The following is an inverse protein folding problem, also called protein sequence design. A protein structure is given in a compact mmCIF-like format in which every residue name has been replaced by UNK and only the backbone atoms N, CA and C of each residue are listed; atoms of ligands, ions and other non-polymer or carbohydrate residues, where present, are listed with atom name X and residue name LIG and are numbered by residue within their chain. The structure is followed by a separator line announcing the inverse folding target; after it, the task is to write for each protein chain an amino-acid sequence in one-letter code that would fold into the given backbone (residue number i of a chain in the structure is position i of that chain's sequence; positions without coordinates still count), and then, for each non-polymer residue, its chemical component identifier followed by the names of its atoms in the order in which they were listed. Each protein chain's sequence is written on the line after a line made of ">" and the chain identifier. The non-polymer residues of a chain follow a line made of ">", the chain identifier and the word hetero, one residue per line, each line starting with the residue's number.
data_IF_523174267924
#
_entry.id   IF_523174267924
#
_cell.length_a   1.000
_cell.length_b   1.000
_cell.length_c   1.000
_cell.angle_alpha   90.00
_cell.angle_beta   90.00
_cell.angle_gamma   90.00
#
_symmetry.space_group_name_H-M   'P 1'
#
loop_
_entity.id
_entity.type
_entity.pdbx_description
1 polymer ?
#
# COMPACT_ATOMS: atom_id res chain seq x y z
N UNK A 1 15.16 15.87 -15.60
CA UNK A 1 14.60 14.51 -15.59
C UNK A 1 13.09 15.07 -16.55
N UNK A 2 12.61 14.86 -15.39
CA UNK A 2 11.03 15.34 -15.57
C UNK A 2 10.75 16.15 -16.91
N UNK A 3 11.02 17.27 -16.89
CA UNK A 3 10.68 18.28 -17.25
C UNK A 3 11.33 18.05 -18.36
N UNK A 4 12.02 17.07 -19.50
CA UNK A 4 12.38 16.64 -20.32
C UNK A 4 11.59 15.67 -20.73
N UNK A 5 10.72 14.81 -20.02
CA UNK A 5 9.71 13.84 -20.46
C UNK A 5 8.07 14.95 -20.73
N UNK A 6 8.40 16.14 -19.73
CA UNK A 6 7.19 17.45 -20.63
C UNK A 6 7.27 17.20 -21.79
N UNK A 7 8.39 17.58 -22.12
CA UNK A 7 8.89 17.91 -24.05
C UNK A 7 8.31 17.36 -24.85
N UNK A 8 8.46 15.76 -24.24
CA UNK A 8 7.65 14.64 -25.12
C UNK A 8 6.83 14.61 -25.63
N UNK A 9 6.72 14.37 -27.46
CA UNK A 9 5.39 14.22 -27.85
C UNK A 9 4.58 12.54 -27.18
N UNK A 10 3.38 12.59 -27.49
CA UNK A 10 2.40 12.04 -26.72
C UNK A 10 2.39 10.15 -27.21
N UNK A 11 2.89 10.53 -28.65
CA UNK A 11 3.11 9.15 -29.29
C UNK A 11 4.34 8.42 -28.68
N UNK A 12 5.34 9.33 -28.22
CA UNK A 12 7.19 9.03 -27.62
C UNK A 12 6.28 8.25 -26.30
N UNK A 13 5.40 9.22 -25.44
CA UNK A 13 5.40 8.56 -24.21
C UNK A 13 4.24 7.69 -24.32
N UNK A 14 3.50 7.00 -25.06
CA UNK A 14 2.43 6.14 -25.17
C UNK A 14 3.64 4.93 -25.76
N UNK A 15 4.27 5.29 -26.51
CA UNK A 15 5.44 3.90 -27.34
C UNK A 15 6.36 3.26 -25.68
N UNK A 16 6.59 4.25 -24.87
CA UNK A 16 7.73 4.03 -24.39
C UNK A 16 7.57 3.60 -23.10
N UNK A 17 6.13 3.67 -22.55
CA UNK A 17 5.20 3.47 -21.77
C UNK A 17 4.42 1.99 -21.43
N UNK A 18 4.11 1.65 -22.80
CA UNK A 18 3.63 0.47 -23.74
C UNK A 18 4.97 -0.62 -23.38
N UNK A 19 5.68 -0.04 -24.11
CA UNK A 19 6.72 -0.97 -23.33
C UNK A 19 7.43 -1.15 -21.93
N UNK A 20 6.71 -0.37 -21.29
CA UNK A 20 7.50 -0.36 -19.36
C UNK A 20 6.09 -1.60 -19.11
N UNK A 21 4.93 -1.33 -19.58
CA UNK A 21 3.43 -2.24 -19.29
C UNK A 21 3.86 -3.64 -19.78
N UNK A 22 4.22 -4.14 -21.08
CA UNK A 22 4.56 -5.22 -21.69
C UNK A 22 5.92 -5.66 -20.94
N UNK A 23 6.86 -5.32 -20.53
CA UNK A 23 7.91 -5.62 -19.84
C UNK A 23 7.77 -5.99 -18.27
N UNK A 24 6.69 -5.04 -17.74
CA UNK A 24 5.87 -5.69 -16.66
C UNK A 24 4.83 -6.46 -16.10
N UNK A 25 4.19 -6.85 -17.73
CA UNK A 25 3.42 -7.94 -17.74
C UNK A 25 4.27 -9.22 -17.91
N UNK A 26 5.38 -9.37 -18.69
CA UNK A 26 6.22 -10.18 -18.78
C UNK A 26 6.63 -10.95 -17.76
N UNK A 27 7.40 -9.80 -16.37
CA UNK A 27 8.11 -10.30 -15.70
C UNK A 27 6.87 -10.70 -14.24
N UNK A 28 5.91 -10.33 -14.05
CA UNK A 28 4.48 -10.33 -12.96
C UNK A 28 3.50 -11.76 -14.30
N UNK A 29 3.43 -11.86 -15.04
CA UNK A 29 2.12 -12.49 -15.90
C UNK A 29 3.15 -13.99 -16.28
N UNK A 30 4.44 -14.09 -16.68
CA UNK A 30 5.37 -15.36 -17.03
C UNK A 30 4.55 -16.80 -16.43
N UNK A 31 3.91 -16.12 -15.09
CA UNK A 31 3.46 -17.99 -13.94
C UNK A 31 2.00 -17.41 -13.82
N UNK A 32 1.32 -16.57 -14.42
CA UNK A 32 -0.21 -15.84 -13.90
C UNK A 32 -1.12 -17.10 -14.17
N UNK A 33 -1.59 -17.59 -13.22
CA UNK A 33 -2.92 -19.10 -12.83
C UNK A 33 -3.50 -17.86 -12.49
N UNK A 34 -5.04 -18.00 -13.14
CA UNK A 34 -6.18 -17.22 -12.80
C UNK A 34 -6.72 -18.26 -11.73
N UNK A 35 -5.97 -19.49 -11.65
CA UNK A 35 -6.31 -20.22 -9.99
C UNK A 35 -5.89 -19.63 -8.90
N UNK A 36 -4.47 -19.09 -8.97
CA UNK A 36 -3.60 -18.55 -8.04
C UNK A 36 -3.57 -17.13 -7.86
N UNK A 37 -4.18 -16.23 -8.05
CA UNK A 37 -4.20 -14.74 -7.99
C UNK A 37 -4.53 -14.50 -6.63
N UNK A 38 -3.50 -15.18 -5.58
CA UNK A 38 -3.08 -15.08 -4.18
C UNK A 38 -4.17 -14.35 -2.96
N UNK A 39 -4.09 -13.01 -3.82
CA UNK A 39 -4.88 -12.33 -2.27
C UNK A 39 -6.02 -11.73 -2.68
N UNK A 40 -6.32 -11.93 -4.48
CA UNK A 40 -7.82 -11.76 -4.25
C UNK A 40 -8.56 -13.10 -4.11
N UNK A 41 -7.73 -13.75 -3.75
CA UNK A 41 -9.01 -15.37 -3.27
C UNK A 41 -9.23 -15.35 -1.71
N UNK A 42 -8.48 -14.54 -1.21
CA UNK A 42 -8.54 -13.91 0.03
C UNK A 42 -9.77 -13.37 0.12
N UNK A 43 -9.67 -12.28 -0.67
CA UNK A 43 -10.99 -11.75 -0.55
C UNK A 43 -12.58 -11.91 -1.35
N UNK A 44 -11.86 -12.51 -1.93
CA UNK A 44 -13.77 -13.44 -2.76
C UNK A 44 -13.67 -14.71 -1.92
N UNK A 45 -13.09 -15.37 -1.26
CA UNK A 45 -13.44 -15.99 0.15
C UNK A 45 -13.90 -15.48 1.42
N UNK A 46 -13.27 -14.41 1.59
CA UNK A 46 -13.68 -13.18 2.47
C UNK A 46 -15.09 -13.15 2.60
N UNK A 47 -15.83 -12.37 1.00
CA UNK A 47 -16.63 -12.42 0.50
C UNK A 47 -17.66 -13.19 0.53
N UNK A 48 -17.35 -14.49 0.50
CA UNK A 48 -18.01 -15.44 0.49
C UNK A 48 -18.84 -15.54 1.47
N UNK A 49 -17.51 -15.99 2.69
CA UNK A 49 -17.92 -15.79 4.01
C UNK A 49 -18.63 -14.73 4.92
N UNK A 50 -18.89 -13.57 4.58
CA UNK A 50 -19.35 -12.47 5.13
C UNK A 50 -20.71 -12.84 6.05
N UNK A 51 -21.55 -13.24 5.54
CA UNK A 51 -22.94 -13.73 5.90
C UNK A 51 -22.43 -15.11 7.23
N UNK A 52 -21.59 -15.49 7.34
CA UNK A 52 -20.81 -16.73 7.95
C UNK A 52 -20.61 -16.16 9.30
N UNK A 53 -20.27 -16.94 10.27
CA UNK A 53 -19.74 -16.56 11.32
C UNK A 53 -18.08 -16.93 11.81
N UNK A 54 -18.03 -17.68 10.64
CA UNK A 54 -16.87 -18.35 10.21
C UNK A 54 -15.70 -17.01 9.07
N UNK A 55 -15.88 -16.13 9.30
CA UNK A 55 -15.43 -15.14 8.26
C UNK A 55 -13.74 -15.52 7.97
N UNK A 56 -12.87 -15.36 9.73
CA UNK A 56 -11.80 -15.60 9.90
C UNK A 56 -11.57 -17.10 9.76
N UNK A 57 -12.21 -18.03 9.83
CA UNK A 57 -11.99 -19.41 10.37
C UNK A 57 -10.75 -19.84 9.23
N UNK A 58 -9.63 -20.51 9.30
CA UNK A 58 -8.86 -20.84 8.41
C UNK A 58 -9.16 -22.23 7.45
N UNK A 59 -10.51 -23.16 8.48
CA UNK A 59 -10.57 -24.19 7.33
C UNK A 59 -11.42 -23.90 6.76
N UNK A 60 -12.97 -22.99 7.21
CA UNK A 60 -13.67 -22.51 6.72
C UNK A 60 -12.97 -21.62 5.19
N UNK A 61 -12.18 -20.84 5.51
CA UNK A 61 -11.24 -20.34 4.14
C UNK A 61 -10.80 -21.43 3.04
N UNK A 62 -10.34 -22.51 3.58
CA UNK A 62 -9.77 -23.32 2.63
C UNK A 62 -10.58 -24.03 2.24
N UNK A 63 -11.77 -24.46 2.66
CA UNK A 63 -13.12 -25.16 2.08
C UNK A 63 -13.91 -24.41 0.70
N UNK A 64 -13.69 -23.25 1.31
CA UNK A 64 -14.22 -22.07 -0.15
C UNK A 64 -13.11 -22.17 -0.92
N UNK A 65 -12.21 -21.91 -0.46
CA UNK A 65 -10.73 -22.27 -2.29
C UNK A 65 -10.75 -23.34 -3.35
N UNK A 66 -11.59 -24.70 -2.07
CA UNK A 66 -11.66 -26.15 -2.42
C UNK A 66 -12.65 -25.38 -3.65
N UNK A 67 -13.69 -25.25 -3.34
CA UNK A 67 -15.23 -25.28 -3.63
C UNK A 67 -14.78 -24.54 -4.93
N UNK A 68 -14.40 -23.42 -4.75
CA UNK A 68 -14.46 -22.69 -6.39
C UNK A 68 -13.10 -22.91 -7.15
N UNK A 69 -12.33 -23.77 -7.25
CA UNK A 69 -11.60 -24.55 -7.70
C UNK A 69 -9.57 -23.78 -7.92
N UNK A 70 -9.95 -22.75 -6.81
CA UNK A 70 -8.52 -22.26 -6.35
C UNK A 70 -7.62 -22.63 -6.22
N UNK A 71 -6.59 -22.91 -6.06
CA UNK A 71 -5.13 -23.19 -5.90
C UNK A 71 -5.08 -23.23 -4.46
N UNK A 72 -5.26 -24.05 -3.55
CA UNK A 72 -4.75 -24.00 -2.14
C UNK A 72 -3.78 -23.22 -1.86
N UNK A 73 -3.92 -22.27 -0.70
CA UNK A 73 -2.74 -22.13 -0.31
C UNK A 73 -3.07 -21.67 1.13
N UNK A 74 -2.46 -21.91 2.14
CA UNK A 74 -2.80 -22.21 3.85
C UNK A 74 -2.78 -20.93 4.00
N UNK A 75 -1.81 -19.73 3.53
CA UNK A 75 -1.65 -18.75 3.70
C UNK A 75 -2.12 -17.58 3.12
N UNK A 76 -3.38 -17.74 2.34
CA UNK A 76 -4.40 -17.08 1.59
C UNK A 76 -5.54 -17.08 2.66
N UNK A 77 -5.78 -16.07 3.88
CA UNK A 77 -6.93 -16.58 4.33
C UNK A 77 -7.70 -15.04 4.30
N UNK A 78 -8.84 -14.40 4.53
CA UNK A 78 -9.01 -13.21 4.41
C UNK A 78 -8.59 -12.42 5.75
N UNK A 79 -8.19 -11.26 5.50
CA UNK A 79 -7.18 -10.57 6.98
C UNK A 79 -7.64 -9.13 6.65
N UNK A 80 -8.54 -8.74 6.03
CA UNK A 80 -9.33 -7.31 6.14
C UNK A 80 -10.35 -7.26 6.88
N UNK A 81 -10.68 -5.97 7.52
CA UNK A 81 -12.13 -5.74 8.14
C UNK A 81 -13.64 -6.43 7.53
N UNK A 82 -14.32 -6.71 8.40
CA UNK A 82 -15.63 -7.38 8.04
C UNK A 82 -16.18 -6.47 6.38
N UNK A 83 -15.98 -5.12 6.44
CA UNK A 83 -16.82 -4.07 5.40
C UNK A 83 -16.45 -4.43 4.26
N UNK A 84 -14.86 -4.53 4.20
CA UNK A 84 -14.51 -4.82 3.19
C UNK A 84 -15.07 -6.24 2.30
N UNK A 85 -15.48 -7.16 3.02
CA UNK A 85 -15.62 -8.54 2.49
C UNK A 85 -16.78 -8.14 1.68
N UNK A 86 -17.63 -7.24 2.48
CA UNK A 86 -19.08 -6.82 2.44
C UNK A 86 -19.04 -5.95 0.97
N UNK A 87 -17.87 -5.06 0.83
CA UNK A 87 -18.15 -4.21 -0.82
C UNK A 87 -17.83 -4.96 -1.98
N UNK A 88 -17.06 -6.28 -0.91
CA UNK A 88 -16.65 -7.35 -2.09
C UNK A 88 -18.07 -8.36 -2.34
N UNK A 89 -18.68 -8.73 -2.05
CA UNK A 89 -19.96 -9.71 -1.75
C UNK A 89 -20.47 -9.59 -3.37
N UNK A 90 -20.76 -9.03 -4.27
CA UNK A 90 -21.09 -8.42 -5.11
C UNK A 90 -20.25 -9.65 -6.65
N UNK A 91 -19.27 -9.64 -6.36
CA UNK A 91 -18.18 -10.34 -7.13
C UNK A 91 -18.03 -11.60 -6.75
N UNK A 92 -19.18 -12.51 -5.75
CA UNK A 92 -19.26 -13.56 -5.38
C UNK A 92 -20.51 -14.10 -5.76
N UNK A 93 -21.18 -13.53 -6.65
CA UNK A 93 -22.44 -13.45 -7.67
C UNK A 93 -21.89 -14.14 -9.11
N UNK A 94 -21.28 -13.83 -9.58
CA UNK A 94 -19.89 -14.36 -10.74
C UNK A 94 -19.51 -15.70 -10.38
N UNK A 95 -18.81 -16.13 -11.50
CA UNK A 95 -17.95 -17.41 -11.51
C UNK A 95 -16.22 -16.85 -11.19
N UNK A 96 -15.46 -17.68 -9.81
CA UNK A 96 -14.49 -16.91 -9.37
C UNK A 96 -13.16 -16.31 -10.62
N UNK A 97 -13.15 -17.21 -11.69
CA UNK A 97 -12.33 -16.46 -12.52
C UNK A 97 -12.68 -15.60 -13.37
N UNK A 98 -13.98 -15.13 -13.48
CA UNK A 98 -14.47 -13.99 -14.18
C UNK A 98 -14.75 -12.81 -13.04
N UNK A 99 -14.67 -13.00 -11.82
CA UNK A 99 -14.18 -12.01 -10.45
C UNK A 99 -12.69 -11.67 -10.72
N UNK A 100 -11.80 -12.73 -10.83
CA UNK A 100 -10.24 -12.27 -10.78
C UNK A 100 -10.55 -11.18 -12.00
N UNK A 101 -10.75 -11.13 -13.41
CA UNK A 101 -11.01 -10.57 -14.32
C UNK A 101 -11.53 -8.82 -13.94
N UNK A 102 -12.59 -9.04 -13.26
CA UNK A 102 -13.67 -7.84 -12.88
C UNK A 102 -12.47 -6.83 -11.66
N UNK A 103 -12.06 -7.97 -11.08
CA UNK A 103 -11.01 -7.27 -9.91
C UNK A 103 -9.73 -6.30 -10.88
N UNK A 104 -8.70 -7.40 -11.58
CA UNK A 104 -8.38 -6.60 -12.38
C UNK A 104 -8.74 -5.68 -12.96
N UNK A 105 -9.46 -5.24 -13.87
CA UNK A 105 -9.98 -4.15 -14.40
C UNK A 105 -10.44 -3.13 -13.28
N UNK A 106 -10.91 -2.97 -12.41
CA UNK A 106 -11.06 -2.54 -11.06
C UNK A 106 -9.38 -2.08 -10.60
N UNK A 107 -8.94 -3.05 -10.34
CA UNK A 107 -7.86 -2.47 -10.05
C UNK A 107 -6.66 -1.52 -10.86
N UNK A 108 -6.80 -1.73 -12.11
CA UNK A 108 -6.26 -0.51 -13.41
C UNK A 108 -7.26 0.51 -13.83
N UNK A 109 -8.45 0.13 -13.41
CA UNK A 109 -9.64 1.63 -13.27
C UNK A 109 -9.25 2.57 -11.77
N UNK A 110 -8.53 1.92 -10.37
CA UNK A 110 -8.02 2.65 -9.26
C UNK A 110 -7.11 3.31 -10.06
N UNK A 111 -5.70 2.71 -10.95
CA UNK A 111 -4.54 3.35 -11.24
C UNK A 111 -4.55 4.89 -12.40
N UNK A 112 -5.45 4.64 -12.99
CA UNK A 112 -6.25 5.57 -14.03
C UNK A 112 -6.43 6.78 -13.24
N UNK A 113 -7.77 6.38 -12.64
CA UNK A 113 -8.35 7.20 -11.46
C UNK A 113 -7.36 7.83 -10.66
N UNK A 114 -6.43 6.92 -9.72
CA UNK A 114 -5.50 7.79 -9.16
C UNK A 114 -4.49 9.01 -10.10
N UNK A 115 -4.00 8.52 -11.49
CA UNK A 115 -3.80 9.79 -12.32
C UNK A 115 -4.20 10.84 -12.76
N UNK A 116 -5.67 10.28 -13.05
CA UNK A 116 -6.46 11.84 -13.02
C UNK A 116 -6.66 12.63 -11.66
N UNK A 117 -7.08 12.02 -10.71
CA UNK A 117 -7.55 12.75 -9.72
C UNK A 117 -5.81 13.40 -8.75
N UNK A 118 -4.93 12.73 -8.93
CA UNK A 118 -3.68 13.20 -8.10
C UNK A 118 -3.34 14.39 -8.36
N UNK A 119 -3.41 15.62 -7.52
CA UNK A 119 -2.74 17.14 -7.59
C UNK A 119 -1.40 17.35 -7.92
N UNK A 120 -0.48 16.84 -7.29
CA UNK A 120 0.69 17.43 -7.43
C UNK A 120 1.61 16.81 -8.34
N UNK A 121 1.31 16.00 -9.40
CA UNK A 121 1.90 15.60 -10.66
C UNK A 121 1.05 15.79 -11.61
N UNK A 122 1.70 15.81 -13.06
CA UNK A 122 0.89 16.06 -14.16
C UNK A 122 0.46 14.90 -14.96
N UNK A 123 -0.85 15.00 -14.88
CA UNK A 123 -1.30 13.10 -15.36
C UNK A 123 -0.51 12.95 -16.31
N UNK A 124 0.05 13.32 -17.15
CA UNK A 124 0.98 12.46 -18.59
C UNK A 124 2.01 11.89 -18.14
N UNK A 125 2.97 12.65 -16.95
CA UNK A 125 3.69 12.21 -15.89
C UNK A 125 3.21 10.95 -15.19
N UNK A 126 2.44 11.39 -14.56
CA UNK A 126 1.93 10.40 -13.69
C UNK A 126 1.55 8.98 -14.63
N UNK A 127 0.80 9.13 -15.02
CA UNK A 127 0.67 7.80 -15.90
C UNK A 127 2.04 6.71 -16.77
N UNK A 128 2.95 7.82 -16.91
CA UNK A 128 4.10 7.15 -17.67
C UNK A 128 5.13 6.40 -16.40
N UNK A 129 4.94 7.26 -15.47
CA UNK A 129 5.75 6.41 -14.26
C UNK A 129 4.74 5.31 -13.76
N UNK A 130 3.45 5.18 -13.96
CA UNK A 130 2.84 3.94 -13.70
C UNK A 130 3.09 2.69 -14.49
N UNK A 131 3.40 3.02 -15.24
CA UNK A 131 3.59 2.22 -16.49
C UNK A 131 5.07 1.20 -16.32
N UNK A 132 5.52 1.68 -15.41
CA UNK A 132 6.84 1.47 -14.89
C UNK A 132 7.37 0.93 -13.43
N UNK A 133 6.18 1.19 -13.05
CA UNK A 133 5.88 1.37 -11.30
C UNK A 133 5.77 -0.27 -11.20
N UNK A 134 6.63 -1.28 -10.98
CA UNK A 134 6.41 -2.66 -10.29
C UNK A 134 5.64 -2.73 -9.29
N UNK A 135 5.77 -1.93 -8.23
CA UNK A 135 4.78 -2.30 -7.02
C UNK A 135 2.93 -2.31 -7.57
N UNK A 136 3.10 -1.58 -8.71
CA UNK A 136 1.31 -1.44 -9.12
C UNK A 136 1.07 -2.57 -10.07
N UNK A 137 2.39 -2.82 -10.87
CA UNK A 137 2.15 -4.22 -11.54
C UNK A 137 2.27 -5.30 -10.69
N UNK A 138 3.14 -5.65 -9.53
CA UNK A 138 2.76 -6.57 -8.54
C UNK A 138 1.83 -6.75 -7.92
N UNK A 139 0.89 -5.32 -7.08
CA UNK A 139 -0.13 -5.24 -7.37
C UNK A 139 -1.51 -5.97 -7.78
N UNK A 140 -1.59 -5.66 -9.36
CA UNK A 140 -2.57 -6.16 -10.13
C UNK A 140 -2.53 -7.35 -9.99
N UNK A 141 -1.09 -8.29 -10.16
CA UNK A 141 -0.62 -9.79 -10.52
C UNK A 141 -1.08 -10.16 -9.25
N UNK A 142 -0.81 -10.23 -8.05
CA UNK A 142 -1.60 -10.31 -7.19
C UNK A 142 -2.66 -10.37 -6.26
N UNK A 143 -3.81 -9.48 -7.15
CA UNK A 143 -5.04 -9.29 -6.87
C UNK A 143 -5.17 -8.25 -5.53
N UNK A 144 -3.95 -7.32 -5.21
CA UNK A 144 -4.38 -6.47 -4.09
C UNK A 144 -5.25 -5.54 -3.92
N UNK A 145 -5.24 -5.16 -2.97
CA UNK A 145 -6.26 -3.58 -3.01
C UNK A 145 -5.44 -2.31 -2.91
N UNK A 146 -4.08 -2.33 -2.82
CA UNK A 146 -3.19 -1.34 -2.80
C UNK A 146 -3.43 0.22 -3.90
N UNK A 147 -3.84 -0.73 -5.15
CA UNK A 147 -4.64 0.26 -6.05
C UNK A 147 -5.87 1.49 -6.00
N UNK A 148 -6.75 0.46 -4.83
CA UNK A 148 -7.71 1.15 -4.42
C UNK A 148 -7.06 2.27 -2.95
N UNK A 149 -6.46 2.27 -2.27
CA UNK A 149 -5.69 2.68 -1.38
C UNK A 149 -5.24 4.32 -1.86
N UNK A 150 -4.19 4.32 -3.23
CA UNK A 150 -3.93 5.20 -3.47
C UNK A 150 -4.70 6.16 -4.20
N UNK A 151 -5.90 5.50 -5.03
CA UNK A 151 -7.06 6.38 -5.50
C UNK A 151 -7.71 6.77 -4.55
N UNK A 152 -7.86 6.35 -2.82
CA UNK A 152 -8.32 7.31 -2.32
C UNK A 152 -7.55 8.30 -1.40
N UNK A 153 -6.16 8.06 -1.49
CA UNK A 153 -4.86 9.01 -1.27
C UNK A 153 -5.42 9.79 -1.96
N UNK A 154 -5.67 9.76 -3.54
CA UNK A 154 -5.77 10.99 -4.43
C UNK A 154 -7.47 11.51 -4.62
N UNK A 155 -7.91 11.18 -4.57
CA UNK A 155 -9.42 11.91 -4.31
C UNK A 155 -9.46 12.88 -2.85
N UNK A 156 -9.09 12.15 -1.51
CA UNK A 156 -8.57 13.10 -0.18
C UNK A 156 -8.01 14.17 -0.95
N UNK A 157 -6.77 14.25 -1.49
CA UNK A 157 -5.97 15.24 -1.59
C UNK A 157 -6.67 15.86 -2.70
N UNK A 158 -6.86 15.81 -3.18
CA UNK A 158 -7.86 16.80 -4.47
C UNK A 158 -9.23 17.40 -3.92
N UNK A 159 -9.99 16.53 -3.05
CA UNK A 159 -11.09 17.09 -2.24
C UNK A 159 -10.56 18.28 -1.19
N UNK A 160 -9.35 18.07 -0.61
CA UNK A 160 -8.63 18.96 0.13
C UNK A 160 -8.09 20.31 -0.20
N UNK A 161 -7.22 20.25 -1.41
CA UNK A 161 -7.46 21.34 -2.79
C UNK A 161 -8.99 22.19 -3.08
N UNK A 162 -9.86 21.64 -2.89
CA UNK A 162 -11.06 21.96 -2.91
C UNK A 162 -12.14 22.36 -2.04
N UNK A 163 -11.04 22.29 -1.38
CA UNK A 163 -11.35 22.87 0.27
C UNK A 163 -12.71 22.26 0.54
N UNK A 164 -13.02 20.94 0.09
CA UNK A 164 -14.44 19.87 0.88
C UNK A 164 -13.80 19.31 2.00
N UNK A 165 -13.13 19.99 2.91
CA UNK A 165 -11.97 19.33 3.84
C UNK A 165 -13.10 17.99 4.32
N UNK A 166 -14.21 17.98 4.85
CA UNK A 166 -14.58 16.85 5.96
C UNK A 166 -14.68 15.63 4.38
N UNK A 167 -15.07 15.66 3.38
CA UNK A 167 -15.37 14.60 2.43
C UNK A 167 -13.71 14.06 2.27
N UNK A 168 -12.79 15.15 2.05
CA UNK A 168 -11.32 14.55 2.22
C UNK A 168 -11.14 13.61 3.37
N UNK A 169 -11.18 13.65 4.54
CA UNK A 169 -11.58 12.91 5.29
C UNK A 169 -12.10 11.66 5.03
N UNK A 170 -13.31 11.93 5.00
CA UNK A 170 -14.06 10.75 4.50
C UNK A 170 -13.30 9.54 3.19
N UNK A 171 -12.66 9.97 2.30
CA UNK A 171 -12.31 9.15 1.32
C UNK A 171 -10.50 8.93 2.18
N UNK A 172 -10.05 9.43 3.35
CA UNK A 172 -8.99 8.80 3.84
C UNK A 172 -9.69 7.58 4.58
N UNK A 173 -10.57 7.74 5.03
CA UNK A 173 -11.13 6.40 5.85
C UNK A 173 -11.36 5.35 5.00
N UNK A 174 -11.60 5.21 3.83
CA UNK A 174 -11.40 4.21 2.49
C UNK A 174 -10.56 3.68 3.01
N UNK A 175 -9.21 4.29 3.38
CA UNK A 175 -7.59 3.51 3.33
C UNK A 175 -7.67 2.49 4.47
N UNK A 176 -8.63 2.73 5.60
CA UNK A 176 -8.24 1.51 6.84
C UNK A 176 -8.22 0.25 6.27
N UNK A 177 -8.81 -0.26 5.22
CA UNK A 177 -8.13 -1.35 4.64
C UNK A 177 -6.82 -2.15 5.05
N UNK A 178 -6.00 -0.94 4.66
CA UNK A 178 -4.93 -1.14 5.12
C UNK A 178 -4.36 -0.33 6.67
N UNK A 179 -4.97 -0.04 7.09
CA UNK A 179 -4.33 0.84 8.43
C UNK A 179 -3.30 0.79 8.73
N UNK A 180 -2.67 -0.28 8.76
CA UNK A 180 -1.46 -0.95 9.33
C UNK A 180 -0.11 0.21 8.49
N UNK A 181 -0.73 0.12 7.42
CA UNK A 181 0.36 1.15 5.83
C UNK A 181 0.15 2.84 6.20
N UNK A 182 -1.16 3.33 6.84
CA UNK A 182 -1.44 4.01 6.80
C UNK A 182 -1.49 4.94 8.07
N UNK A 183 -0.77 4.35 9.39
CA UNK A 183 -0.86 4.51 10.55
C UNK A 183 -0.16 5.90 11.19
N UNK A 184 0.66 6.24 10.30
CA UNK A 184 1.44 7.60 10.31
C UNK A 184 0.27 8.89 9.64
N UNK A 185 -0.97 8.58 9.32
CA UNK A 185 -1.45 9.95 8.79
C UNK A 185 -2.61 10.81 9.91
N UNK A 186 -3.08 10.67 10.92
CA UNK A 186 -3.30 11.08 11.80
C UNK A 186 -2.26 12.45 12.32
N UNK A 187 -1.27 11.69 12.25
CA UNK A 187 -0.26 13.07 13.14
C UNK A 187 0.35 13.99 11.92
N UNK A 188 0.24 13.66 10.79
CA UNK A 188 0.28 15.16 9.84
C UNK A 188 -0.94 15.51 9.93
N UNK A 189 -1.98 14.85 10.17
CA UNK A 189 -3.38 16.43 10.52
C UNK A 189 -3.51 16.72 11.75
N UNK A 190 -3.08 16.05 12.69
CA UNK A 190 -3.03 16.87 13.70
C UNK A 190 -2.45 18.42 14.28
N UNK A 191 -1.29 18.35 13.98
CA UNK A 191 -0.61 19.42 14.18
C UNK A 191 -1.23 20.34 13.43
N UNK A 192 -1.71 20.64 12.10
CA UNK A 192 -1.93 21.79 11.39
C UNK A 192 -3.55 21.80 11.72
N UNK A 193 -4.11 21.62 12.55
CA UNK A 193 -5.72 21.53 13.18
C UNK A 193 -6.23 21.39 11.68
N UNK A 194 -6.48 20.65 11.29
CA UNK A 194 -7.17 20.13 10.02
C UNK A 194 -8.58 19.03 10.46
N UNK A 195 -9.09 20.08 11.59
CA UNK A 195 -10.14 19.13 11.90
C UNK A 195 -11.23 18.74 11.55
N UNK A 196 -11.98 19.38 10.42
CA UNK A 196 -12.50 18.77 9.49
C UNK A 196 -12.43 17.63 8.92
N UNK A 197 -10.91 17.81 8.73
CA UNK A 197 -10.56 16.35 7.98
C UNK A 197 -10.56 14.78 9.02
N UNK A 198 -10.10 15.42 10.02
CA UNK A 198 -9.74 14.68 10.82
C UNK A 198 -11.23 13.94 11.25
N UNK A 199 -12.42 14.89 11.36
CA UNK A 199 -13.99 14.70 11.63
C UNK A 199 -13.88 13.70 10.68
N UNK A 200 -13.88 13.85 9.69
CA UNK A 200 -14.54 12.97 8.49
C UNK A 200 -14.11 11.85 8.54
N UNK A 201 -12.46 11.66 8.80
CA UNK A 201 -11.81 10.67 8.76
C UNK A 201 -12.13 9.98 10.07
N UNK A 202 -12.51 10.22 11.32
CA UNK A 202 -12.88 9.46 12.34
C UNK A 202 -14.60 8.98 12.20
N UNK A 203 -15.44 10.07 11.27
CA UNK A 203 -16.59 9.68 11.28
C UNK A 203 -16.82 8.20 10.31
N UNK A 204 -16.09 8.33 8.77
CA UNK A 204 -16.21 7.33 8.08
C UNK A 204 -15.09 5.83 8.73
N UNK A 205 -14.19 6.16 9.59
CA UNK A 205 -13.71 5.23 10.46
C UNK A 205 -14.42 4.32 11.03
N UNK A 206 -15.61 5.33 12.00
CA UNK A 206 -16.18 4.86 12.95
C UNK A 206 -17.71 3.64 12.05
N UNK A 207 -18.00 4.42 10.92
CA UNK A 207 -19.19 4.09 9.87
C UNK A 207 -18.31 2.65 9.74
N UNK A 208 -17.06 2.60 9.01
CA UNK A 208 -16.75 1.20 8.57
C UNK A 208 -16.16 0.10 10.06
N UNK A 209 -15.96 0.71 10.97
CA UNK A 209 -15.67 -0.23 12.02
C UNK A 209 -17.19 -0.67 13.05
N UNK A 210 -18.19 0.08 13.15
CA UNK A 210 -19.36 0.02 13.48
C UNK A 210 -19.71 -0.97 12.66
N UNK A 211 -20.25 -0.57 10.85
CA UNK A 211 -20.69 -1.65 9.72
C UNK A 211 -19.95 -3.31 10.33
N UNK A 212 -18.88 -3.38 10.28
CA UNK A 212 -18.50 -4.70 10.73
C UNK A 212 -18.39 -5.21 11.87
N UNK A 213 -19.09 -4.73 13.63
CA UNK A 213 -19.37 -5.23 14.54
C UNK A 213 -20.97 -5.37 13.96
N UNK A 214 -21.69 -4.51 13.33
CA UNK A 214 -23.04 -4.99 12.71
C UNK A 214 -23.22 -6.73 11.64
N UNK A 215 -22.05 -6.53 11.09
CA UNK A 215 -21.86 -7.79 9.86
C UNK A 215 -21.33 -9.23 11.13
N UNK A 216 -20.55 -8.75 11.59
CA UNK A 216 -19.97 -10.14 12.46
C UNK A 216 -20.01 -10.26 13.61
N UNK A 217 -20.98 -9.09 14.23
CA UNK A 217 -21.00 -10.01 15.76
C UNK A 217 -19.64 -9.00 16.29
N UNK A 218 -19.72 -9.15 17.91
CA UNK A 218 -18.90 -8.26 18.86
C UNK A 218 -17.63 -9.33 18.82
N UNK A 219 -17.39 -10.52 18.60
CA UNK A 219 -16.85 -11.43 18.87
C UNK A 219 -15.43 -11.51 17.37
N UNK A 220 -16.14 -10.63 16.50
CA UNK A 220 -15.23 -10.26 14.88
C UNK A 220 -13.64 -9.93 15.64
N UNK A 221 -13.53 -8.80 16.37
CA UNK A 221 -12.48 -7.93 16.68
C UNK A 221 -11.39 -9.40 17.52
N UNK A 222 -11.85 -10.10 18.01
CA UNK A 222 -11.00 -10.86 19.04
C UNK A 222 -10.69 -12.46 17.84
N UNK A 223 -11.56 -12.87 16.76
CA UNK A 223 -11.20 -13.43 15.76
C UNK A 223 -10.33 -13.01 14.95
N UNK A 224 -10.89 -11.39 14.43
CA UNK A 224 -9.48 -10.87 13.38
C UNK A 224 -8.38 -10.89 13.91
N UNK A 225 -8.20 -10.47 15.36
CA UNK A 225 -6.94 -10.49 16.02
C UNK A 225 -5.85 -11.66 15.97
N UNK A 226 -7.03 -12.88 15.99
CA UNK A 226 -6.48 -14.43 16.57
C UNK A 226 -5.74 -14.94 15.06
N UNK A 227 -6.35 -14.06 13.76
CA UNK A 227 -5.94 -14.72 12.34
C UNK A 227 -4.71 -14.03 12.53
N UNK A 228 -4.76 -12.45 12.43
CA UNK A 228 -3.53 -11.19 12.44
C UNK A 228 -2.13 -12.15 13.23
N UNK A 229 -2.32 -13.35 14.22
CA UNK A 229 -1.08 -13.91 14.54
C UNK A 229 -1.25 -15.10 14.51
N UNK A 230 -1.45 -15.43 13.29
CA UNK A 230 -1.30 -17.05 12.72
C UNK A 230 0.13 -17.11 12.42
N UNK A 231 0.91 -18.07 12.71
CA UNK A 231 2.51 -18.63 12.92
C UNK A 231 2.91 -18.32 11.32
N UNK A 232 1.56 -18.91 9.40
CA UNK A 232 1.94 -18.96 8.85
C UNK A 232 1.44 -17.17 7.86
N UNK A 233 1.26 -16.37 8.69
CA UNK A 233 0.60 -14.79 8.17
C UNK A 233 1.57 -13.77 7.33
N UNK A 234 2.84 -14.49 8.55
CA UNK A 234 4.43 -13.79 8.24
C UNK A 234 5.64 -14.69 7.47
N UNK A 235 4.89 -15.78 6.93
CA UNK A 235 5.50 -17.01 6.66
C UNK A 235 6.97 -16.37 5.48
N UNK A 236 7.12 -15.63 4.85
CA UNK A 236 8.13 -14.86 3.99
C UNK A 236 8.66 -13.77 4.79
N UNK A 237 9.37 -13.47 6.05
CA UNK A 237 9.74 -11.91 6.36
C UNK A 237 10.57 -11.43 5.03
N UNK A 238 11.53 -12.16 4.10
CA UNK A 238 12.96 -12.05 4.04
C UNK A 238 12.36 -11.26 2.49
N UNK A 239 10.93 -11.53 2.08
CA UNK A 239 10.71 -10.57 1.10
C UNK A 239 9.69 -9.38 1.50
N UNK A 240 9.53 -8.94 2.75
CA UNK A 240 9.50 -7.69 3.09
C UNK A 240 10.39 -6.29 2.99
N UNK A 241 10.01 -5.58 1.90
CA UNK A 241 11.05 -5.01 1.08
C UNK A 241 10.88 -3.33 2.74
N UNK A 242 10.96 -3.36 4.10
CA UNK A 242 10.76 -2.91 5.22
C UNK A 242 12.20 -3.24 6.48
N UNK A 243 11.76 -2.84 7.27
CA UNK A 243 12.67 -3.00 8.71
C UNK A 243 12.53 -4.35 8.91
N UNK A 244 10.81 -5.49 8.95
CA UNK A 244 11.32 -6.28 9.38
C UNK A 244 11.92 -7.40 8.45
N UNK A 245 12.45 -7.14 7.02
CA UNK A 245 12.45 -7.92 6.20
C UNK A 245 13.80 -7.86 6.30
N UNK A 246 14.33 -6.72 6.30
CA UNK A 246 15.88 -6.37 6.56
C UNK A 246 16.19 -6.76 8.00
N UNK A 247 15.92 -6.80 8.92
CA UNK A 247 16.48 -6.97 10.24
C UNK A 247 16.59 -8.86 10.09
N UNK A 248 15.08 -9.42 9.66
CA UNK A 248 15.77 -10.81 9.16
C UNK A 248 16.40 -11.49 8.33
N UNK A 249 17.21 -10.56 6.82
CA UNK A 249 18.00 -10.71 6.31
C UNK A 249 19.34 -10.67 7.34
N UNK A 250 19.58 -9.58 8.18
CA UNK A 250 21.07 -9.72 8.97
C UNK A 250 20.80 -11.29 10.03
N UNK A 251 19.45 -11.34 10.50
CA UNK A 251 19.49 -12.80 11.20
C UNK A 251 20.07 -13.91 10.28
N UNK A 252 19.74 -13.98 9.15
CA UNK A 252 20.59 -14.95 8.66
C UNK A 252 22.22 -15.12 8.18
N UNK A 253 22.68 -13.60 8.22
CA UNK A 253 23.88 -13.85 8.57
C UNK A 253 24.81 -13.56 9.73
N UNK A 254 23.78 -14.12 10.70
CA UNK A 254 24.05 -14.30 12.09
C UNK A 254 23.68 -13.43 13.44
N UNK A 255 23.07 -12.27 12.79
CA UNK A 255 22.20 -11.32 13.81
C UNK A 255 21.75 -12.08 14.75
N UNK A 256 22.03 -12.21 16.74
CA UNK A 256 20.87 -12.69 16.99
C UNK A 256 19.25 -12.30 17.15
N UNK A 257 18.22 -12.84 17.14
CA UNK A 257 16.99 -12.59 16.96
C UNK A 257 16.59 -11.73 18.30
N UNK A 258 16.94 -12.05 19.41
CA UNK A 258 16.82 -10.26 20.38
C UNK A 258 17.47 -9.47 19.93
N UNK A 259 18.91 -8.94 19.46
CA UNK A 259 19.11 -7.65 19.26
C UNK A 259 18.59 -7.13 17.34
N UNK A 260 17.73 -8.47 16.84
CA UNK A 260 17.22 -7.46 15.87
C UNK A 260 15.86 -7.47 16.26
N UNK A 261 14.89 -7.83 17.12
CA UNK A 261 13.64 -7.06 17.94
C UNK A 261 14.00 -5.78 18.20
N UNK A 262 15.24 -5.78 19.16
CA UNK A 262 15.29 -4.58 19.93
C UNK A 262 16.23 -3.40 19.18
N UNK A 263 16.48 -3.63 17.50
CA UNK A 263 16.91 -3.01 16.64
C UNK A 263 14.98 -2.23 15.87
N UNK A 264 14.66 -3.31 15.94
CA UNK A 264 13.17 -3.33 15.11
C UNK A 264 12.76 -1.56 16.10
N UNK A 265 12.51 -2.20 17.22
CA UNK A 265 11.73 -1.17 17.88
C UNK A 265 12.91 0.20 18.31
N UNK A 266 14.23 0.22 18.28
CA UNK A 266 14.64 1.54 18.05
C UNK A 266 14.40 2.49 16.68
N UNK A 267 14.50 1.29 15.83
CA UNK A 267 14.41 2.06 14.85
C UNK A 267 12.87 2.70 14.37
N UNK A 268 12.01 2.14 14.36
CA UNK A 268 11.00 2.47 14.59
C UNK A 268 10.62 3.57 15.62
N UNK A 269 10.86 3.83 16.64
CA UNK A 269 10.85 4.80 17.26
C UNK A 269 11.42 5.78 16.89
N UNK A 270 12.74 6.12 16.15
CA UNK A 270 13.11 7.09 15.46
C UNK A 270 12.59 7.51 14.30
N UNK A 271 12.02 6.64 13.73
CA UNK A 271 11.46 7.17 12.25
C UNK A 271 10.07 7.58 12.73
N UNK A 272 9.78 7.11 13.93
CA UNK A 272 8.24 7.47 14.90
C UNK A 272 8.67 9.48 14.62
N UNK A 273 10.07 9.04 15.35
CA UNK A 273 10.16 10.99 15.72
C UNK A 273 10.68 11.94 14.89
N UNK A 274 11.07 10.63 13.45
CA UNK A 274 11.30 11.76 12.06
C UNK A 274 10.04 12.15 11.66
N UNK A 275 9.11 11.30 11.48
CA UNK A 275 7.49 11.25 11.43
C UNK A 275 7.01 12.74 12.15
N UNK A 276 7.16 12.55 13.57
CA UNK A 276 6.55 14.01 14.15
C UNK A 276 7.23 15.29 14.08
N UNK A 277 8.71 15.06 13.87
CA UNK A 277 9.18 16.30 13.46
C UNK A 277 9.00 16.74 12.14
N UNK A 278 8.86 16.20 10.78
CA UNK A 278 8.13 16.73 10.00
C UNK A 278 6.76 16.98 9.49
N UNK A 279 5.91 16.40 10.85
CA UNK A 279 4.40 17.15 10.64
C UNK A 279 4.23 18.14 12.08
N UNK A 280 5.50 18.37 12.60
CA UNK A 280 5.52 20.25 13.20
C UNK A 280 6.23 21.10 12.28
N UNK A 281 6.84 20.97 12.00
CA UNK A 281 8.09 21.43 11.31
C UNK A 281 7.67 22.53 9.52
N UNK A 282 7.56 20.83 8.89
CA UNK A 282 7.48 21.03 7.91
C UNK A 282 6.21 21.57 7.13
N UNK A 283 6.06 22.02 5.69
CA UNK A 283 4.71 21.91 4.65
C UNK A 283 3.91 20.13 4.41
N UNK A 284 2.74 20.60 4.39
CA UNK A 284 1.69 19.38 4.30
C UNK A 284 2.50 18.46 3.23
N UNK A 285 3.14 19.09 2.23
CA UNK A 285 3.43 18.83 1.35
C UNK A 285 4.52 17.35 1.28
N UNK A 286 5.34 18.12 2.32
CA UNK A 286 6.83 17.19 2.88
C UNK A 286 6.17 16.24 4.06
N UNK A 287 5.53 16.42 4.84
CA UNK A 287 5.10 15.68 5.87
C UNK A 287 4.07 14.22 5.63
N UNK A 288 3.39 14.25 4.75
CA UNK A 288 2.22 13.61 4.31
C UNK A 288 3.50 12.68 3.44
N UNK A 289 4.19 12.69 2.19
CA UNK A 289 4.83 11.43 1.80
C UNK A 289 6.26 10.59 2.80
N UNK A 290 6.65 12.15 3.61
CA UNK A 290 7.16 11.12 4.93
C UNK A 290 6.37 10.65 6.06
N UNK A 291 5.54 10.19 5.85
CA UNK A 291 4.26 9.78 6.82
C UNK A 291 4.04 8.38 5.94
N UNK A 292 3.43 8.23 4.55
CA UNK A 292 3.23 7.38 4.13
C UNK A 292 4.65 6.45 3.89
N UNK A 293 5.94 6.57 3.86
CA UNK A 293 6.93 5.69 3.46
C UNK A 293 7.04 5.41 4.95
N UNK A 294 7.19 6.17 5.44
CA UNK A 294 7.63 5.68 7.30
C UNK A 294 6.54 4.85 7.54
N UNK A 295 4.89 4.88 6.80
CA UNK A 295 4.16 3.50 7.58
C UNK A 295 4.66 2.48 6.44
N UNK A 296 4.67 2.35 5.39
CA UNK A 296 5.48 1.21 4.59
C UNK A 296 6.64 0.68 5.32
N UNK A 297 7.70 1.46 5.89
CA UNK A 297 9.10 0.61 6.98
C UNK A 297 8.64 0.36 8.12
N UNK A 298 7.68 1.09 9.29
CA UNK A 298 7.58 0.65 10.72
C UNK A 298 6.64 -0.99 10.31
N UNK A 299 5.64 -0.85 9.14
CA UNK A 299 4.86 -1.99 9.01
C UNK A 299 5.63 -3.63 9.46
N UNK A 300 4.74 -4.26 10.73
CA UNK A 300 5.17 -5.70 10.66
C UNK A 300 4.75 -6.48 9.77
N UNK A 301 3.97 -6.24 8.45
CA UNK A 301 3.51 -7.31 7.40
C UNK A 301 3.81 -5.87 6.12
N UNK A 302 4.34 -6.16 5.11
CA UNK A 302 4.58 -5.77 4.07
C UNK A 302 5.39 -6.04 3.28
N UNK A 303 4.94 -6.06 1.98
CA UNK A 303 5.56 -6.60 0.77
C UNK A 303 5.26 -5.63 -0.33
N UNK A 304 6.18 -6.83 -1.90
CA UNK A 304 6.19 -5.43 -2.81
C UNK A 304 5.02 -4.41 -3.31
N UNK A 305 4.03 -5.49 -3.72
CA UNK A 305 2.56 -4.63 -3.90
C UNK A 305 2.28 -3.52 -2.92
N UNK A 306 2.68 -3.37 -1.67
CA UNK A 306 2.24 -2.71 -0.99
C UNK A 306 2.86 -1.17 -1.07
N UNK A 307 4.21 -1.53 -1.45
CA UNK A 307 5.02 -0.10 -2.32
C UNK A 307 4.24 0.62 -3.05
N UNK A 308 3.01 0.06 -3.66
CA UNK A 308 2.56 1.35 -4.46
C UNK A 308 2.25 2.44 -3.72
N UNK A 309 1.42 2.08 -2.44
CA UNK A 309 0.97 3.06 -1.28
C UNK A 309 2.82 4.34 -1.72
N UNK A 310 3.80 3.95 -1.67
CA UNK A 310 4.92 4.77 -1.85
C UNK A 310 5.21 5.82 -3.30
N UNK A 311 4.08 5.38 -4.00
CA UNK A 311 3.94 6.37 -5.30
C UNK A 311 3.75 7.50 -5.58
N UNK A 312 2.29 7.87 -4.68
CA UNK A 312 2.04 9.42 -4.44
C UNK A 312 2.91 10.57 -3.77
N UNK A 313 3.83 9.51 -2.74
CA UNK A 313 5.04 9.89 -1.66
C UNK A 313 6.16 10.38 -2.60
N UNK A 314 6.43 9.68 -3.71
CA UNK A 314 7.69 9.66 -4.67
C UNK A 314 7.40 10.71 -5.37
N UNK A 315 6.09 11.20 -6.00
CA UNK A 315 5.49 12.13 -7.11
C UNK A 315 5.69 13.34 -6.19
N UNK A 316 5.43 13.28 -5.00
CA UNK A 316 5.30 14.39 -4.15
C UNK A 316 6.59 15.07 -3.93
N UNK A 317 7.45 13.86 -2.96
CA UNK A 317 9.21 14.48 -3.18
C UNK A 317 10.08 14.72 -4.35
N UNK A 318 9.80 14.13 -5.21
CA UNK A 318 10.40 14.13 -6.67
C UNK A 318 11.03 15.42 -6.66
N UNK A 319 10.93 16.62 -5.98
CA UNK A 319 11.43 17.97 -6.23
C UNK A 319 12.98 18.02 -4.83
N UNK A 320 12.31 17.63 -4.37
CA UNK A 320 13.15 17.68 -2.85
C UNK A 320 14.09 16.49 -3.06
N UNK A 321 13.85 15.42 -3.19
CA UNK A 321 14.82 14.33 -3.24
C UNK A 321 15.78 14.45 -4.44
N UNK A 322 16.99 14.14 -3.93
CA UNK A 322 18.16 14.06 -5.24
C UNK A 322 18.09 12.98 -6.11
N UNK A 323 17.97 13.23 -7.51
CA UNK A 323 18.22 12.36 -8.91
C UNK A 323 18.65 10.85 -8.69
N UNK A 324 19.29 10.73 -7.82
CA UNK A 324 20.05 9.47 -7.49
C UNK A 324 19.06 8.57 -6.93
N UNK A 325 18.76 9.11 -5.97
CA UNK A 325 17.97 8.54 -4.59
C UNK A 325 16.44 8.15 -5.44
N UNK A 326 15.94 8.61 -6.23
CA UNK A 326 14.90 8.19 -7.20
C UNK A 326 14.98 7.57 -8.17
N UNK A 327 16.13 7.34 -8.50
CA UNK A 327 16.50 6.67 -9.55
C UNK A 327 16.90 4.94 -9.31
N UNK A 328 17.73 4.66 -7.80
CA UNK A 328 17.90 3.80 -7.35
C UNK A 328 16.18 3.21 -6.48
N UNK A 329 15.35 3.70 -6.25
CA UNK A 329 14.16 3.44 -6.02
C UNK A 329 13.20 2.50 -6.96
N UNK A 330 13.21 3.52 -8.20
CA UNK A 330 12.32 3.03 -9.35
C UNK A 330 13.33 1.64 -9.67
N UNK A 331 14.82 1.19 -10.01
CA UNK A 331 15.01 -0.34 -10.50
C UNK A 331 14.80 -1.15 -9.10
N UNK A 332 14.91 -0.45 -7.75
CA UNK A 332 15.35 -1.69 -6.81
C UNK A 332 13.90 -2.31 -6.72
N UNK A 333 12.39 -1.54 -7.32
CA UNK A 333 11.55 -2.22 -7.09
C UNK A 333 11.34 -2.87 -8.43
N UNK A 334 12.71 -2.73 -9.09
CA UNK A 334 12.32 -3.45 -10.87
C UNK A 334 12.99 -4.96 -10.79
N UNK A 335 13.57 -4.89 -9.79
CA UNK A 335 14.43 -6.55 -9.62
C UNK A 335 13.67 -7.81 -9.95
N UNK A 336 13.72 -8.67 -10.41
CA UNK A 336 12.86 -10.28 -10.50
C UNK A 336 12.97 -10.84 -9.12
N UNK A 337 11.60 -11.08 -9.04
CA UNK A 337 11.14 -12.00 -7.59
C UNK A 337 12.20 -12.93 -6.99
N UNK A 338 12.98 -13.59 -8.07
CA UNK A 338 13.68 -14.79 -7.46
C UNK A 338 15.06 -14.12 -7.33
N UNK A 339 15.28 -12.85 -6.93
CA UNK A 339 16.35 -12.14 -5.83
C UNK A 339 16.32 -11.55 -4.53
N UNK A 340 14.60 -12.01 -4.15
CA UNK A 340 14.08 -11.00 -3.39
C UNK A 340 14.95 -10.82 -1.47
N UNK A 341 15.31 -12.07 -2.01
CA UNK A 341 16.27 -12.16 -0.49
C UNK A 341 17.54 -11.39 -0.33
N UNK A 342 17.19 -10.21 0.24
CA UNK A 342 18.76 -9.14 0.38
C UNK A 342 18.43 -7.59 -0.10
N UNK A 343 16.94 -7.41 -1.42
CA UNK A 343 16.67 -6.30 -1.69
C UNK A 343 15.86 -5.26 -0.77
N UNK A 344 15.36 -5.95 0.53
CA UNK A 344 14.79 -5.32 1.56
C UNK A 344 15.75 -4.43 1.95
N UNK A 345 16.39 -4.66 2.06
CA UNK A 345 17.84 -3.83 2.86
C UNK A 345 18.22 -2.21 2.13
N UNK A 346 18.75 -2.74 0.80
CA UNK A 346 18.70 -1.26 -0.09
C UNK A 346 17.43 -0.50 -0.18
N UNK A 347 16.04 -1.08 -0.23
CA UNK A 347 15.15 -0.42 -0.40
C UNK A 347 14.63 0.17 1.22
N UNK A 348 15.27 -0.13 2.06
CA UNK A 348 14.48 0.55 3.57
C UNK A 348 15.50 1.56 3.96
N UNK A 349 16.82 1.19 3.63
CA UNK A 349 18.31 2.10 3.69
C UNK A 349 17.69 3.59 2.68
N UNK A 350 17.39 3.34 1.47
CA UNK A 350 16.73 4.46 0.68
C UNK A 350 15.63 5.21 1.24
N UNK A 351 14.88 4.69 1.56
CA UNK A 351 13.59 5.03 2.10
C UNK A 351 13.80 5.89 3.09
N UNK A 352 14.44 4.98 4.16
CA UNK A 352 15.43 6.03 6.02
C UNK A 352 15.66 7.25 5.34
N UNK A 353 16.67 7.17 4.12
CA UNK A 353 17.03 8.29 3.40
C UNK A 353 16.47 9.05 2.85
N UNK A 354 15.35 8.83 2.29
CA UNK A 354 14.01 10.03 1.68
C UNK A 354 13.89 10.42 3.06
N UNK A 355 13.31 9.98 4.01
CA UNK A 355 13.00 10.44 5.67
C UNK A 355 13.64 11.35 5.59
N UNK A 356 15.21 11.09 6.32
CA UNK A 356 16.02 12.07 6.75
C UNK A 356 16.21 13.21 5.89
N UNK A 357 16.51 13.05 4.34
CA UNK A 357 16.88 14.35 3.56
C UNK A 357 15.40 15.19 3.38
N UNK A 358 14.18 15.42 3.74
CA UNK A 358 13.16 15.64 3.49
C UNK A 358 12.84 15.92 4.96
N UNK A 359 13.41 15.67 6.06
CA UNK A 359 13.34 16.27 7.69
C UNK A 359 14.36 17.62 7.00
N UNK A 360 15.54 17.14 6.91
CA UNK A 360 16.74 17.93 6.93
C UNK A 360 16.06 19.53 6.12
N UNK A 361 15.87 19.03 4.68
CA UNK A 361 16.17 20.10 3.72
C UNK A 361 14.90 20.62 4.12
N UNK A 362 13.25 20.52 4.36
CA UNK A 362 12.29 21.44 4.67
C UNK A 362 12.34 22.43 5.87
N UNK A 363 13.93 21.86 6.40
CA UNK A 363 13.57 23.45 7.34
C UNK A 363 14.86 24.58 6.76
N UNK A 364 15.42 24.29 5.46
CA UNK A 364 16.08 25.68 4.28
C UNK A 364 15.13 26.14 3.67
N UNK A 365 13.55 25.66 3.27
CA UNK A 365 13.17 26.38 2.38
C UNK A 365 12.29 26.98 3.42
N UNK A 366 12.12 27.44 4.70
CA UNK A 366 11.09 27.89 5.71
C UNK A 366 12.06 29.29 5.53
N UNK A 367 13.35 30.16 5.89
CA UNK A 367 14.20 30.94 5.55
C UNK A 367 14.33 32.05 4.58
N UNK A 368 13.37 31.83 3.43
CA UNK A 368 13.04 32.75 2.37
C UNK A 368 11.58 33.14 2.14
#
# INVERSE_FOLDING_TARGET
>A
MLDHIKAWPLIRLIAIGGLGVIFLAGLNLGGWDFNAVRDFTGFYVGASLITSPSLYDPQANLTVQRKIGAKEVNSVIFVRLPYFAAILRPLTWIPYRAAVVVWGFLSVAALLGFAFLFPYAERRITLFMLCWFIPAANAISMGQDSPLVILWIALALRLRIQKSLFLAGLALSLCLEKWHLIIFLPLVLLPRREWRVLGGFATGSAVLIVSSFVLQGADFARQYWAVLHLPNMNAVPALMPNLVGSLYFLEIFGMGHRLAITLYWVLALAITLLVLIACVRDQFEIALPVALIAGLLVSPHDYLHDWTIAFPALLMLWRVIPTVVNILLLPVAALPLGLNVGFGLPVTVAAIQIVIDSTVSGGLTSSE
#
